data_IF_786770182576
#
_entry.id   IF_786770182576
#
_cell.length_a   1.000
_cell.length_b   1.000
_cell.length_c   1.000
_cell.angle_alpha   90.00
_cell.angle_beta   90.00
_cell.angle_gamma   90.00
#
_symmetry.space_group_name_H-M   'P 1'
#
loop_
_entity.id
_entity.type
_entity.pdbx_description
1 polymer ?
#
# COMPACT_ATOMS: atom_id res chain seq x y z
N UNK A 1 10.14 -8.94 5.89
CA UNK A 1 8.80 -8.85 5.27
C UNK A 1 7.46 -9.05 6.16
N UNK A 2 6.66 -7.81 6.01
CA UNK A 2 5.44 -8.41 7.34
C UNK A 2 4.08 -8.41 6.40
N UNK A 3 3.07 -8.98 6.70
CA UNK A 3 1.48 -9.15 6.01
C UNK A 3 0.69 -7.99 6.66
N UNK A 4 -0.06 -7.81 6.38
CA UNK A 4 -1.15 -6.89 6.58
C UNK A 4 -1.88 -8.00 7.40
N UNK A 5 -1.99 -7.54 8.95
CA UNK A 5 -2.97 -8.30 9.60
C UNK A 5 -4.66 -8.33 9.54
N UNK A 6 -4.98 -6.96 8.87
CA UNK A 6 -6.30 -6.25 8.23
C UNK A 6 -6.07 -6.82 6.96
N UNK A 7 -7.58 -7.43 6.73
CA UNK A 7 -8.02 -8.00 5.36
C UNK A 7 -9.25 -6.96 5.41
N UNK A 8 -9.59 -6.13 4.30
CA UNK A 8 -10.71 -5.73 3.87
C UNK A 8 -12.00 -7.19 3.63
N UNK A 9 -13.18 -7.10 4.47
CA UNK A 9 -14.36 -7.74 3.83
C UNK A 9 -14.52 -7.97 2.79
N UNK A 10 -14.16 -9.22 2.13
CA UNK A 10 -14.70 -9.50 0.64
C UNK A 10 -13.72 -10.14 0.10
N UNK A 11 -12.19 -9.47 0.29
CA UNK A 11 -11.07 -10.18 0.08
C UNK A 11 -9.88 -11.10 0.52
N UNK A 12 -9.58 -11.86 -0.36
CA UNK A 12 -8.65 -12.93 0.33
C UNK A 12 -7.06 -12.90 -0.47
N UNK A 13 -6.46 -13.30 0.01
CA UNK A 13 -4.95 -13.34 -0.43
C UNK A 13 -5.08 -14.69 -1.53
N UNK A 14 -4.61 -13.92 -2.88
CA UNK A 14 -4.71 -15.01 -3.86
C UNK A 14 -3.90 -14.99 -4.99
N UNK A 15 -3.41 -15.72 -5.08
CA UNK A 15 -1.95 -16.67 -6.05
C UNK A 15 -0.37 -16.65 -5.07
N UNK A 16 0.48 -17.32 -6.03
CA UNK A 16 1.57 -17.26 -5.08
C UNK A 16 2.06 -15.60 -4.51
N UNK A 17 3.36 -15.47 -3.90
CA UNK A 17 3.39 -14.40 -2.97
C UNK A 17 4.62 -13.93 -4.55
N UNK A 18 4.59 -12.83 -4.90
CA UNK A 18 5.63 -12.84 -6.00
C UNK A 18 6.68 -12.00 -5.29
N UNK A 19 7.71 -12.02 -5.44
CA UNK A 19 9.37 -11.61 -4.72
C UNK A 19 10.56 -11.62 -5.67
N UNK A 20 11.17 -10.47 -5.99
CA UNK A 20 12.27 -10.21 -6.39
C UNK A 20 13.61 -10.24 -5.72
N UNK A 21 14.46 -9.38 -6.53
CA UNK A 21 15.54 -8.36 -5.59
C UNK A 21 15.00 -7.21 -4.71
N UNK A 22 14.85 -7.68 -3.62
CA UNK A 22 14.46 -6.57 -2.67
C UNK A 22 12.92 -6.10 -2.14
N UNK A 23 12.11 -6.69 -3.33
CA UNK A 23 10.76 -6.58 -2.90
C UNK A 23 10.28 -7.84 -3.13
N UNK A 24 8.73 -7.53 -2.34
CA UNK A 24 7.60 -8.35 -2.27
C UNK A 24 6.17 -7.88 -2.62
N UNK A 25 5.60 -8.52 -3.18
CA UNK A 25 4.29 -8.49 -3.69
C UNK A 25 3.24 -9.39 -3.53
N UNK A 26 2.47 -8.91 -2.52
CA UNK A 26 1.19 -10.07 -2.35
C UNK A 26 -0.49 -9.29 -2.72
N UNK A 27 -0.60 -10.67 -3.50
CA UNK A 27 -2.25 -9.74 -4.51
C UNK A 27 -3.42 -10.54 -2.96
N UNK A 28 -4.48 -9.62 -3.44
CA UNK A 28 -5.64 -9.76 -3.04
C UNK A 28 -6.91 -9.58 -3.57
N UNK A 29 -7.52 -11.08 -3.61
CA UNK A 29 -8.74 -10.42 -4.56
C UNK A 29 -10.23 -10.88 -4.15
N UNK A 30 -10.79 -10.13 -4.81
CA UNK A 30 -12.20 -9.89 -4.23
C UNK A 30 -13.22 -11.37 -4.30
N UNK A 31 -14.13 -11.98 -3.42
CA UNK A 31 -14.57 -13.15 -3.48
C UNK A 31 -15.42 -13.40 -4.29
N UNK A 32 -16.09 -12.47 -4.78
CA UNK A 32 -17.19 -12.57 -5.58
C UNK A 32 -17.30 -11.63 -7.36
N UNK A 33 -15.79 -11.26 -7.55
CA UNK A 33 -15.91 -10.44 -8.72
C UNK A 33 -14.21 -10.57 -8.97
N UNK A 34 -13.72 -9.63 -10.35
CA UNK A 34 -12.20 -9.76 -10.74
C UNK A 34 -11.25 -8.79 -9.71
N UNK A 35 -11.98 -7.79 -9.15
CA UNK A 35 -11.53 -6.31 -8.40
C UNK A 35 -10.27 -7.36 -7.33
N UNK A 36 -9.18 -6.68 -7.33
CA UNK A 36 -8.10 -6.96 -6.65
C UNK A 36 -7.03 -5.90 -6.32
N UNK A 37 -6.31 -5.84 -5.07
CA UNK A 37 -5.39 -4.89 -5.22
C UNK A 37 -3.99 -6.03 -3.88
N UNK A 38 -3.38 -5.14 -5.17
CA UNK A 38 -1.76 -5.39 -4.32
C UNK A 38 -1.39 -4.57 -2.89
N UNK A 39 -0.39 -5.48 -2.06
CA UNK A 39 0.33 -4.89 -1.14
C UNK A 39 1.75 -5.09 -2.04
N UNK A 40 2.95 -3.95 -2.22
CA UNK A 40 3.83 -4.12 -2.58
C UNK A 40 4.87 -3.58 -1.05
N UNK A 41 6.19 -4.39 -1.06
CA UNK A 41 6.79 -3.99 0.15
C UNK A 41 8.64 -3.92 -0.73
N UNK A 42 9.00 -3.09 -0.62
CA UNK A 42 10.36 -2.79 -1.29
C UNK A 42 11.33 -1.94 -0.40
N UNK A 43 12.38 -2.92 -0.37
CA UNK A 43 13.69 -2.24 0.77
C UNK A 43 13.79 -0.97 0.31
N UNK A 44 13.81 0.35 1.15
CA UNK A 44 13.93 1.46 0.63
C UNK A 44 14.90 2.06 1.64
N UNK A 45 15.60 3.09 1.34
CA UNK A 45 16.48 3.94 2.16
C UNK A 45 15.30 5.58 2.34
N UNK A 46 14.25 5.88 1.39
CA UNK A 46 13.84 6.78 0.92
C UNK A 46 12.96 7.06 2.96
N UNK A 47 12.88 8.44 3.27
CA UNK A 47 12.00 8.66 4.39
C UNK A 47 10.92 8.93 3.58
N UNK A 48 9.32 9.62 4.37
CA UNK A 48 8.31 10.44 4.55
C UNK A 48 8.35 11.56 3.35
N UNK A 49 9.55 11.92 3.33
CA UNK A 49 10.05 13.32 2.62
C UNK A 49 10.10 13.34 0.83
N UNK A 50 11.31 12.05 1.19
CA UNK A 50 11.87 11.95 -0.21
C UNK A 50 10.66 10.51 -1.21
N UNK A 51 9.55 9.96 -0.18
CA UNK A 51 8.78 9.49 -0.93
C UNK A 51 8.28 10.60 -1.41
N UNK A 52 7.68 11.46 -1.09
CA UNK A 52 6.84 12.63 -1.37
C UNK A 52 7.35 13.51 -2.36
N UNK A 53 8.16 13.77 -2.41
CA UNK A 53 8.84 14.65 -3.86
C UNK A 53 9.35 13.57 -4.79
N UNK A 54 9.66 12.47 -4.04
CA UNK A 54 10.25 11.54 -5.73
C UNK A 54 9.40 10.69 -6.15
N UNK A 55 8.20 9.95 -5.42
CA UNK A 55 6.95 9.60 -6.05
C UNK A 55 6.00 9.92 -6.52
N UNK A 56 5.66 10.61 -5.03
CA UNK A 56 4.53 11.80 -5.44
C UNK A 56 4.48 13.06 -5.87
N UNK A 57 5.30 13.76 -6.36
CA UNK A 57 5.40 14.97 -6.52
C UNK A 57 5.86 14.59 -8.55
N UNK A 58 6.93 13.75 -8.65
CA UNK A 58 7.08 13.30 -10.23
C UNK A 58 5.83 12.43 -11.15
N UNK A 59 4.70 12.16 -10.20
CA UNK A 59 3.91 11.92 -11.23
C UNK A 59 2.62 12.59 -11.52
N UNK A 60 2.57 13.85 -10.22
CA UNK A 60 1.63 15.01 -10.37
C UNK A 60 0.03 14.46 -9.66
N UNK A 61 0.55 13.39 -8.75
CA UNK A 61 -0.26 12.61 -8.45
C UNK A 61 -1.02 13.92 -6.71
N UNK A 62 -2.18 14.30 -6.96
CA UNK A 62 -3.01 14.81 -5.79
C UNK A 62 -2.91 13.62 -4.75
N UNK A 63 -2.72 14.08 -3.66
CA UNK A 63 -2.41 12.94 -2.29
C UNK A 63 -2.67 13.78 -1.04
N UNK A 64 -3.47 13.14 -0.21
CA UNK A 64 -4.17 13.35 1.21
C UNK A 64 -2.76 12.70 2.40
N UNK A 65 -2.02 13.58 2.93
CA UNK A 65 -1.07 13.09 3.72
C UNK A 65 -1.70 12.91 5.16
N UNK A 66 -1.61 11.08 5.43
CA UNK A 66 -2.68 11.59 7.25
C UNK A 66 -1.67 10.51 7.86
N UNK A 67 -1.38 11.39 9.21
CA UNK A 67 -0.31 10.59 10.24
C UNK A 67 -0.72 10.13 10.99
N UNK A 68 -0.52 8.49 11.03
CA UNK A 68 -0.89 7.41 11.72
C UNK A 68 0.24 6.85 12.61
N UNK A 69 0.43 6.70 13.56
CA UNK A 69 1.16 5.29 14.35
C UNK A 69 2.81 5.53 14.21
N UNK A 70 3.14 6.79 14.52
CA UNK A 70 4.29 7.08 14.51
C UNK A 70 4.73 7.06 12.23
N UNK A 71 3.88 6.82 11.74
CA UNK A 71 4.31 6.94 9.87
C UNK A 71 3.34 8.18 9.18
N UNK A 72 4.05 8.36 7.94
CA UNK A 72 2.83 9.31 7.09
C UNK A 72 2.34 8.44 6.25
N UNK A 73 1.13 8.08 6.09
CA UNK A 73 0.50 7.20 5.06
C UNK A 73 0.05 8.34 3.62
N UNK A 74 0.44 7.94 2.93
CA UNK A 74 -0.16 9.05 1.68
C UNK A 74 -1.37 8.42 0.93
N UNK A 75 -2.84 8.94 0.43
CA UNK A 75 -3.48 8.25 -0.11
C UNK A 75 -3.43 9.39 -1.33
N UNK A 76 -3.68 8.51 -2.82
CA UNK A 76 -3.42 8.69 -4.03
C UNK A 76 -4.41 7.96 -4.86
N UNK A 77 -4.53 8.93 -6.05
CA UNK A 77 -5.42 8.35 -7.23
C UNK A 77 -6.70 7.68 -6.62
N UNK A 78 -7.49 7.99 -5.64
CA UNK A 78 -8.65 7.53 -4.79
C UNK A 78 -8.48 6.10 -4.18
N UNK A 79 -7.38 5.29 -5.03
CA UNK A 79 -7.91 3.85 -4.29
C UNK A 79 -6.39 3.38 -3.61
N UNK A 80 -5.44 4.17 -3.59
CA UNK A 80 -4.15 3.89 -3.94
C UNK A 80 -3.87 4.25 -1.94
N UNK A 81 -2.69 3.85 -1.67
CA UNK A 81 -1.66 4.31 -0.77
C UNK A 81 -0.14 3.96 -0.29
N UNK A 82 0.40 4.84 -0.20
CA UNK A 82 1.88 4.32 -0.11
C UNK A 82 2.53 5.30 1.42
N UNK A 83 3.50 4.42 1.97
CA UNK A 83 3.81 5.04 3.02
C UNK A 83 5.39 4.41 3.18
N UNK A 84 6.68 4.89 4.06
CA UNK A 84 7.67 4.25 4.22
C UNK A 84 7.56 3.77 5.80
N UNK A 85 8.13 2.83 6.22
CA UNK A 85 8.08 2.25 7.57
C UNK A 85 9.69 1.70 7.72
N UNK A 86 10.14 1.56 8.68
CA UNK A 86 11.53 0.72 9.16
C UNK A 86 12.22 0.54 8.00
N UNK A 87 12.66 1.52 7.15
CA UNK A 87 13.44 0.86 5.74
C UNK A 87 12.88 0.21 5.01
N UNK A 88 11.46 0.20 4.96
CA UNK A 88 10.71 -0.41 4.14
C UNK A 88 9.63 0.70 3.04
N UNK A 89 9.83 0.34 1.69
CA UNK A 89 8.38 1.03 1.06
C UNK A 89 7.67 0.53 0.45
N UNK A 90 5.64 0.86 1.34
CA UNK A 90 5.00 0.10 1.40
C UNK A 90 4.07 0.71 -0.24
N UNK A 91 3.63 0.25 -1.01
CA UNK A 91 2.35 0.26 -1.35
C UNK A 91 0.99 -0.49 -1.46
N UNK A 92 0.17 0.10 -1.27
CA UNK A 92 -1.17 -0.73 -1.86
C UNK A 92 -1.77 -0.17 -3.29
N UNK A 93 -1.88 -0.50 -3.72
CA UNK A 93 -2.65 -0.29 -5.55
C UNK A 93 -3.21 -1.58 -6.02
N UNK A 94 -4.87 -1.29 -7.12
CA UNK A 94 -5.32 -1.73 -7.73
C UNK A 94 -6.52 -1.42 -8.03
N UNK A 95 -7.28 -2.13 -8.84
CA UNK A 95 -8.75 -1.69 -9.01
C UNK A 95 -10.22 -2.09 -8.06
N UNK A 96 -9.62 -2.77 -6.95
CA UNK A 96 -10.68 -3.07 -5.40
C UNK A 96 -11.17 -2.14 -4.84
N UNK A 97 -11.30 -0.69 -5.49
CA UNK A 97 -11.91 0.21 -4.64
C UNK A 97 -12.27 0.74 -3.70
N UNK A 98 -10.80 0.23 -2.76
CA UNK A 98 -10.62 0.74 -1.73
C UNK A 98 -11.17 2.04 -0.75
N UNK A 99 -11.96 2.23 0.18
CA UNK A 99 -11.87 3.33 0.76
C UNK A 99 -10.67 3.65 1.77
N UNK A 100 -10.43 5.26 1.69
CA UNK A 100 -9.66 6.00 2.56
C UNK A 100 -9.38 4.98 3.79
N UNK A 101 -10.22 4.51 4.26
CA UNK A 101 -10.23 3.52 5.74
C UNK A 101 -9.96 2.14 5.68
N UNK A 102 -10.10 1.69 4.40
CA UNK A 102 -9.49 0.48 4.25
C UNK A 102 -8.01 0.26 4.14
N UNK A 103 -7.92 1.28 3.26
CA UNK A 103 -6.17 2.06 2.58
C UNK A 103 -5.62 1.78 4.13
N UNK A 104 -5.97 3.28 5.25
CA UNK A 104 -5.07 3.23 6.46
C UNK A 104 -5.46 2.01 7.27
N UNK A 105 -6.89 1.42 7.55
CA UNK A 105 -6.87 -0.17 8.17
C UNK A 105 -5.57 -1.00 7.40
N UNK A 106 -5.38 -1.50 6.50
CA UNK A 106 -4.26 -2.17 6.19
C UNK A 106 -2.89 -1.42 6.24
N UNK A 107 -2.85 -0.59 6.19
CA UNK A 107 -1.38 0.59 6.72
C UNK A 107 -0.94 0.07 7.88
N UNK A 108 -1.73 0.57 8.50
CA UNK A 108 -2.17 0.64 10.19
C UNK A 108 -1.85 -0.98 10.80
N UNK A 109 -1.87 -2.34 10.19
CA UNK A 109 -1.86 -4.02 10.15
C UNK A 109 -0.54 -4.41 9.89
N UNK A 110 0.02 -3.27 9.69
CA UNK A 110 1.83 -3.67 9.32
C UNK A 110 2.41 -2.71 10.05
#
# INVERSE_FOLDING_TARGET
AQLPGYRPAGFAMSGPIEYGSGYITVTFRSNSDERNYHVTQKVSNWTSESLAASFLASNDKPYQAIQEKGKTIYLYGDNNATWVSGGVWYQIEGDAGLSSEQLIGIANSI
#
